data_IF_121147730609
#
_entry.id   IF_121147730609
#
_cell.length_a   1.000
_cell.length_b   1.000
_cell.length_c   1.000
_cell.angle_alpha   90.00
_cell.angle_beta   90.00
_cell.angle_gamma   90.00
#
_symmetry.space_group_name_H-M   'P 1'
#
loop_
_entity.id
_entity.type
_entity.pdbx_description
1 polymer ?
#
# COMPACT_ATOMS: atom_id res chain seq x y z
N UNK A 1 36.04 -7.07 -23.48
CA UNK A 1 37.07 -7.57 -22.47
C UNK A 1 35.96 -7.77 -21.05
N UNK A 2 35.63 -9.20 -20.67
CA UNK A 2 34.72 -8.98 -19.46
C UNK A 2 36.70 -9.66 -18.17
N UNK A 3 36.34 -8.90 -17.13
CA UNK A 3 36.95 -9.29 -15.90
C UNK A 3 36.06 -10.33 -15.00
N UNK A 4 36.88 -11.28 -14.09
CA UNK A 4 36.17 -12.38 -13.27
C UNK A 4 35.82 -11.82 -12.06
N UNK A 5 35.07 -12.53 -11.78
CA UNK A 5 34.58 -13.35 -10.41
C UNK A 5 35.93 -13.16 -9.43
N UNK A 6 35.23 -12.89 -7.97
CA UNK A 6 36.23 -13.07 -6.98
C UNK A 6 35.00 -13.47 -6.13
N UNK A 7 35.06 -14.69 -5.68
CA UNK A 7 33.71 -15.56 -4.49
C UNK A 7 34.52 -14.89 -3.25
N UNK A 8 33.60 -14.25 -1.99
CA UNK A 8 33.88 -15.12 -0.67
C UNK A 8 32.63 -15.48 0.03
N UNK A 9 33.02 -17.11 0.07
CA UNK A 9 32.49 -18.23 1.56
C UNK A 9 32.40 -17.65 2.86
N UNK A 10 31.30 -17.69 3.52
CA UNK A 10 31.40 -17.76 5.36
C UNK A 10 29.82 -18.97 4.94
N UNK A 11 30.69 -20.60 5.71
CA UNK A 11 30.03 -21.07 6.14
C UNK A 11 29.93 -20.99 7.40
N UNK A 12 28.89 -21.45 8.23
CA UNK A 12 28.37 -22.59 8.42
C UNK A 12 28.03 -22.78 10.44
N UNK A 13 27.08 -22.65 10.79
CA UNK A 13 27.12 -23.34 12.23
C UNK A 13 25.34 -23.85 12.34
N UNK A 14 24.85 -24.85 11.99
CA UNK A 14 23.77 -25.71 11.75
C UNK A 14 24.00 -26.08 13.25
N UNK A 15 23.01 -26.03 14.32
CA UNK A 15 22.81 -26.89 15.84
C UNK A 15 21.86 -28.10 15.45
N UNK A 16 21.98 -28.88 15.58
CA UNK A 16 21.18 -29.99 15.87
C UNK A 16 20.53 -30.46 16.92
N UNK A 17 19.65 -30.81 17.77
CA UNK A 17 19.52 -30.82 18.84
C UNK A 17 18.30 -31.81 18.73
N UNK A 18 18.38 -32.95 18.87
CA UNK A 18 17.65 -34.30 19.75
C UNK A 18 16.33 -34.19 19.63
N UNK A 19 15.74 -35.68 18.92
CA UNK A 19 14.43 -35.81 19.79
C UNK A 19 14.62 -36.90 20.57
N UNK A 20 13.17 -35.99 21.43
CA UNK A 20 13.09 -37.45 22.47
C UNK A 20 11.88 -36.95 23.34
N UNK A 21 10.60 -38.02 23.39
CA UNK A 21 9.56 -38.09 24.88
C UNK A 21 8.68 -37.73 24.77
N UNK A 22 7.61 -38.62 24.20
CA UNK A 22 6.19 -38.04 24.75
C UNK A 22 5.65 -38.34 26.29
N UNK A 23 4.96 -37.01 26.71
CA UNK A 23 4.30 -37.11 27.49
C UNK A 23 2.56 -36.07 27.34
N UNK A 24 1.83 -37.07 27.94
CA UNK A 24 0.15 -36.59 27.63
C UNK A 24 -0.28 -35.33 28.45
N UNK A 25 -1.30 -34.98 28.15
CA UNK A 25 -2.68 -34.38 28.63
C UNK A 25 -2.36 -32.97 29.65
N UNK A 26 -2.73 -31.81 29.46
CA UNK A 26 -2.42 -30.48 30.38
C UNK A 26 -2.98 -29.78 29.43
N UNK A 27 -4.80 -29.16 29.14
CA UNK A 27 -5.61 -28.42 29.39
C UNK A 27 -4.89 -26.85 29.07
N UNK A 28 -4.94 -26.23 27.90
CA UNK A 28 -5.77 -25.05 27.68
C UNK A 28 -5.69 -24.03 26.15
N UNK A 29 -7.12 -23.33 25.98
CA UNK A 29 -6.41 -23.19 24.77
C UNK A 29 -5.63 -21.91 24.41
N UNK A 30 -4.18 -21.85 24.09
CA UNK A 30 -3.41 -20.48 24.11
C UNK A 30 -3.96 -19.92 22.89
N UNK A 31 -4.34 -18.40 23.56
CA UNK A 31 -5.11 -17.86 22.60
C UNK A 31 -4.43 -17.78 21.20
N UNK A 32 -5.36 -17.41 20.11
CA UNK A 32 -5.24 -16.79 18.54
C UNK A 32 -4.55 -15.68 19.06
N UNK A 33 -3.20 -15.64 19.22
CA UNK A 33 -2.26 -14.99 18.98
C UNK A 33 -2.70 -13.73 17.63
N UNK A 34 -3.59 -13.28 17.98
CA UNK A 34 -4.32 -12.07 16.90
C UNK A 34 -2.86 -11.34 16.51
N UNK A 35 -1.72 -11.27 16.03
CA UNK A 35 -1.04 -10.18 16.04
C UNK A 35 -1.95 -9.29 15.86
N UNK A 36 -2.05 -7.98 16.59
CA UNK A 36 -2.29 -6.21 16.93
C UNK A 36 -1.71 -6.09 16.03
N UNK A 37 -2.00 -5.40 14.82
CA UNK A 37 -1.29 -4.59 13.78
C UNK A 37 -1.44 -3.30 14.17
N UNK A 38 -1.04 -2.91 14.86
CA UNK A 38 -0.12 -1.47 15.06
C UNK A 38 -0.03 -0.96 14.17
N UNK A 39 -1.17 -0.46 13.26
CA UNK A 39 -0.86 0.28 12.01
C UNK A 39 -0.07 1.75 12.03
N UNK A 40 1.13 1.13 12.23
CA UNK A 40 2.34 2.39 12.25
C UNK A 40 2.12 3.66 11.49
N UNK A 41 1.57 4.89 11.80
CA UNK A 41 0.81 5.94 11.78
C UNK A 41 2.87 6.20 10.84
N UNK A 42 3.41 6.32 9.32
CA UNK A 42 4.42 7.08 9.15
C UNK A 42 4.85 8.49 9.23
N UNK A 43 5.52 8.69 8.28
CA UNK A 43 5.60 10.22 8.21
C UNK A 43 6.35 10.72 6.77
N UNK A 44 6.40 11.70 6.35
CA UNK A 44 6.70 12.15 4.59
C UNK A 44 8.19 13.78 5.90
N UNK A 45 7.98 13.40 7.11
CA UNK A 45 8.94 14.72 7.52
C UNK A 45 8.51 15.86 8.54
N UNK A 46 7.23 15.99 7.76
CA UNK A 46 6.25 17.60 8.39
C UNK A 46 4.61 16.67 8.34
N UNK A 47 3.99 17.80 8.98
CA UNK A 47 2.69 17.57 8.92
C UNK A 47 1.94 18.17 8.22
N UNK A 48 2.78 19.23 7.13
CA UNK A 48 2.24 19.52 5.75
C UNK A 48 2.03 18.74 4.91
N UNK A 49 3.82 18.16 4.90
CA UNK A 49 3.85 16.82 3.45
C UNK A 49 2.80 15.90 3.88
N UNK A 50 2.65 15.53 5.09
CA UNK A 50 1.63 14.34 5.47
C UNK A 50 0.46 14.91 4.73
N UNK A 51 -0.56 16.24 5.36
CA UNK A 51 -1.78 16.40 5.00
C UNK A 51 -1.66 16.69 3.47
N UNK A 52 -0.88 16.80 2.96
CA UNK A 52 -0.81 17.00 1.40
C UNK A 52 -1.08 15.73 0.52
N UNK A 53 -0.43 14.81 0.93
CA UNK A 53 -0.14 13.20 0.84
C UNK A 53 -1.38 13.20 0.90
N UNK A 54 -1.78 13.23 1.87
CA UNK A 54 -3.39 11.80 2.51
C UNK A 54 -4.45 13.01 2.12
N UNK A 55 -4.63 14.41 1.69
CA UNK A 55 -5.49 14.87 0.87
C UNK A 55 -5.49 14.14 -0.81
N UNK A 56 -4.26 14.66 -1.13
CA UNK A 56 -4.30 13.90 -2.70
C UNK A 56 -4.87 12.58 -2.40
N UNK A 57 -4.41 11.59 -1.85
CA UNK A 57 -4.86 10.23 -1.61
C UNK A 57 -6.47 10.10 -1.48
N UNK A 58 -6.91 10.55 -0.37
CA UNK A 58 -8.98 10.92 -0.47
C UNK A 58 -8.99 10.66 -1.46
N UNK A 59 -8.92 12.41 -2.19
CA UNK A 59 -9.29 12.98 -3.32
C UNK A 59 -9.57 11.70 -4.44
N UNK A 60 -8.08 10.90 -4.53
CA UNK A 60 -8.50 9.99 -5.41
C UNK A 60 -9.17 8.63 -5.40
N UNK A 61 -9.49 8.43 -4.14
CA UNK A 61 -10.26 7.20 -3.86
C UNK A 61 -11.71 7.73 -3.73
N UNK A 62 -12.10 8.94 -4.03
CA UNK A 62 -13.32 9.03 -4.26
C UNK A 62 -13.83 9.08 -5.80
N UNK A 63 -12.14 9.47 -6.46
CA UNK A 63 -12.59 9.41 -8.07
C UNK A 63 -12.49 8.00 -8.20
N UNK A 64 -11.77 6.99 -7.57
CA UNK A 64 -11.64 5.57 -7.67
C UNK A 64 -13.02 4.89 -7.77
N UNK A 65 -13.46 5.03 -6.35
CA UNK A 65 -14.57 4.21 -6.04
C UNK A 65 -16.09 4.33 -6.65
N UNK A 66 -16.05 4.31 -7.90
CA UNK A 66 -17.52 5.26 -8.77
C UNK A 66 -17.93 4.15 -9.73
N UNK A 67 -18.28 3.08 -9.00
CA UNK A 67 -18.83 1.59 -10.31
C UNK A 67 -19.95 1.95 -11.21
N UNK A 68 -20.69 3.19 -11.06
CA UNK A 68 -21.99 3.44 -11.99
C UNK A 68 -21.43 4.88 -13.22
N UNK A 69 -20.45 5.15 -13.18
CA UNK A 69 -19.57 5.70 -14.13
C UNK A 69 -19.16 4.77 -15.61
N UNK A 70 -19.27 5.42 -16.36
CA UNK A 70 -18.85 5.06 -17.90
C UNK A 70 -17.06 4.62 -17.69
N UNK A 71 -16.54 3.04 -18.13
CA UNK A 71 -15.41 3.62 -17.97
C UNK A 71 -14.19 4.69 -18.76
N UNK A 72 -14.70 4.96 -19.37
CA UNK A 72 -14.39 6.29 -20.66
C UNK A 72 -14.48 7.28 -19.75
N UNK A 73 -14.94 7.76 -19.23
CA UNK A 73 -15.17 8.79 -18.40
C UNK A 73 -14.38 8.29 -17.28
N UNK A 74 -14.44 7.77 -16.47
CA UNK A 74 -14.11 7.29 -15.25
C UNK A 74 -12.41 7.43 -15.44
N UNK A 75 -11.90 6.68 -16.22
CA UNK A 75 -9.97 7.07 -16.53
C UNK A 75 -10.24 8.47 -17.10
N UNK A 76 -10.35 9.09 -17.87
CA UNK A 76 -10.53 10.35 -18.25
C UNK A 76 -10.12 11.33 -16.99
N UNK A 77 -11.15 11.15 -16.16
CA UNK A 77 -11.33 11.87 -14.83
C UNK A 77 -9.79 11.56 -14.10
N UNK A 78 -9.64 10.45 -13.95
CA UNK A 78 -8.52 9.97 -13.19
C UNK A 78 -6.97 10.42 -14.01
N UNK A 79 -6.97 9.99 -15.41
CA UNK A 79 -5.90 10.55 -15.92
C UNK A 79 -4.75 11.50 -15.04
N UNK A 80 -5.27 12.82 -15.25
CA UNK A 80 -4.10 14.06 -14.75
C UNK A 80 -3.57 13.86 -13.28
N UNK A 81 -4.24 12.70 -12.80
CA UNK A 81 -3.65 12.61 -11.28
C UNK A 81 -2.91 11.70 -11.19
N UNK A 82 -2.46 11.33 -12.31
CA UNK A 82 -1.80 9.51 -12.45
C UNK A 82 -0.55 9.62 -12.78
N UNK A 83 -0.05 8.68 -12.51
CA UNK A 83 1.49 8.80 -13.05
C UNK A 83 1.43 8.07 -14.48
N UNK A 84 2.62 8.19 -15.26
CA UNK A 84 2.49 6.99 -16.46
C UNK A 84 1.98 5.55 -16.27
N UNK A 85 2.71 5.53 -15.18
CA UNK A 85 2.23 3.82 -14.28
C UNK A 85 0.81 3.71 -14.03
N UNK A 86 0.72 4.40 -12.95
CA UNK A 86 -1.06 4.45 -12.94
C UNK A 86 -2.31 4.54 -14.36
N UNK A 87 -1.33 5.62 -15.07
CA UNK A 87 -2.69 5.30 -16.49
C UNK A 87 -2.31 4.48 -17.08
N UNK A 88 -1.04 3.12 -16.95
CA UNK A 88 -1.16 1.80 -17.82
C UNK A 88 -2.57 0.98 -16.92
N UNK A 89 -2.33 0.88 -16.28
CA UNK A 89 -3.08 0.51 -15.44
C UNK A 89 -4.64 0.79 -15.18
N UNK A 90 -4.99 1.67 -15.87
CA UNK A 90 -6.80 2.10 -16.18
C UNK A 90 -7.36 1.56 -17.28
N UNK A 91 -6.00 1.06 -18.40
CA UNK A 91 -6.82 0.17 -19.69
C UNK A 91 -7.11 -1.06 -19.22
N UNK A 92 -6.96 -1.78 -17.88
CA UNK A 92 -7.08 -2.55 -17.39
C UNK A 92 -7.98 -2.88 -16.63
N UNK A 93 -8.59 -1.82 -16.11
CA UNK A 93 -9.85 -2.28 -14.97
C UNK A 93 -10.96 -1.71 -15.67
N UNK A 94 -11.90 -2.40 -15.10
CA UNK A 94 -13.57 -1.87 -15.31
C UNK A 94 -13.82 -1.33 -13.99
N UNK A 95 -14.64 0.16 -13.56
CA UNK A 95 -15.16 0.32 -12.91
C UNK A 95 -16.33 -0.51 -12.01
N UNK A 96 -16.65 -1.06 -12.84
CA UNK A 96 -18.27 -1.57 -12.54
C UNK A 96 -17.97 -3.02 -11.58
N UNK A 97 -17.20 -3.54 -11.46
CA UNK A 97 -16.35 -3.83 -10.48
C UNK A 97 -16.04 -3.85 -9.68
N UNK A 98 -16.09 -2.22 -9.05
CA UNK A 98 -15.42 -1.65 -7.21
C UNK A 98 -16.90 -1.99 -6.91
N UNK A 99 -16.07 -2.13 -5.41
CA UNK A 99 -17.41 -1.82 -4.33
C UNK A 99 -17.58 0.13 -4.47
N UNK A 100 -18.52 0.67 -4.49
CA UNK A 100 -19.07 2.11 -4.02
C UNK A 100 -18.04 2.27 -2.70
N UNK A 101 -17.41 3.20 -2.78
CA UNK A 101 -16.47 3.63 -1.13
C UNK A 101 -16.78 4.92 -1.07
N UNK A 102 -16.67 5.59 0.19
CA UNK A 102 -16.66 6.75 0.48
C UNK A 102 -15.35 6.82 1.78
N UNK A 103 -14.52 8.35 1.81
CA UNK A 103 -13.95 8.40 3.00
C UNK A 103 -14.48 8.50 3.92
N UNK A 104 -13.71 7.70 4.97
CA UNK A 104 -14.46 7.63 6.38
C UNK A 104 -13.18 7.48 7.38
N UNK A 105 -13.30 8.41 7.93
CA UNK A 105 -12.24 8.70 9.03
C UNK A 105 -11.38 9.73 8.43
N UNK A 106 -10.10 9.76 9.19
CA UNK A 106 -8.88 10.60 8.72
C UNK A 106 -7.68 9.57 7.78
N UNK A 107 -7.60 9.86 6.58
CA UNK A 107 -6.68 9.38 5.99
C UNK A 107 -4.50 9.64 6.30
N UNK A 108 -4.11 8.13 6.39
CA UNK A 108 -2.94 8.30 7.24
C UNK A 108 -1.87 8.16 6.52
N UNK A 109 -0.21 8.78 6.65
CA UNK A 109 0.77 7.88 6.05
C UNK A 109 1.08 7.09 6.59
N UNK A 110 1.51 5.49 5.59
CA UNK A 110 1.97 4.48 6.36
C UNK A 110 3.20 4.52 6.27
N UNK A 111 3.98 5.20 5.13
CA UNK A 111 5.36 5.46 4.85
C UNK A 111 5.42 6.14 4.10
N UNK A 112 7.10 6.79 3.65
CA UNK A 112 7.31 7.72 2.46
C UNK A 112 8.92 7.98 2.32
N UNK A 113 8.84 8.85 1.93
CA UNK A 113 9.91 10.11 1.46
C UNK A 113 9.37 11.28 1.01
N UNK A 114 10.12 12.40 0.89
CA UNK A 114 9.92 13.66 -0.12
C UNK A 114 9.44 13.02 -1.59
N UNK A 115 9.76 11.98 -1.86
CA UNK A 115 9.57 11.22 -3.40
C UNK A 115 8.35 10.19 -3.45
N UNK A 116 8.00 9.46 -2.38
CA UNK A 116 7.15 8.59 -2.37
C UNK A 116 6.33 8.43 -1.10
N UNK A 117 5.03 8.19 -1.81
CA UNK A 117 4.62 7.87 -0.70
C UNK A 117 3.55 6.58 -0.47
N UNK A 118 2.93 6.30 0.63
CA UNK A 118 2.09 5.26 0.84
C UNK A 118 1.17 5.57 1.19
N UNK A 119 -0.35 6.03 1.60
CA UNK A 119 -1.34 6.32 2.28
C UNK A 119 -2.15 5.30 2.53
N UNK A 120 -2.76 4.89 4.06
CA UNK A 120 -3.97 4.65 4.05
C UNK A 120 -5.19 5.55 3.87
N UNK A 121 -6.02 5.21 3.19
CA UNK A 121 -7.38 5.80 3.32
C UNK A 121 -8.74 4.83 4.02
N UNK A 122 -9.21 5.06 4.94
CA UNK A 122 -10.15 4.21 5.40
C UNK A 122 -11.63 4.77 4.72
N UNK A 123 -12.24 3.90 4.61
CA UNK A 123 -13.72 4.03 3.63
C UNK A 123 -14.87 3.18 3.98
N UNK A 124 -15.80 3.43 3.88
CA UNK A 124 -17.19 2.39 4.17
C UNK A 124 -16.99 1.20 3.38
N UNK A 125 -16.12 1.08 2.65
CA UNK A 125 -15.95 -0.35 2.18
C UNK A 125 -14.78 -0.70 2.62
N UNK A 126 -14.13 -0.91 3.77
CA UNK A 126 -12.62 -1.01 4.37
C UNK A 126 -11.69 0.18 3.90
N UNK A 127 -10.52 -0.09 4.18
CA UNK A 127 -9.11 0.72 3.64
C UNK A 127 -8.50 0.44 2.73
N UNK A 128 -8.49 2.10 1.46
CA UNK A 128 -8.01 1.62 0.38
C UNK A 128 -6.13 2.00 0.52
N UNK A 129 -5.52 1.25 -0.29
CA UNK A 129 -4.15 1.53 -0.05
C UNK A 129 -3.41 2.39 -1.06
N UNK A 130 -3.18 3.52 -0.80
CA UNK A 130 -2.36 4.51 -2.64
C UNK A 130 -1.05 4.92 -2.63
N UNK A 131 -0.56 4.30 -3.59
CA UNK A 131 0.84 4.99 -3.83
C UNK A 131 1.03 5.90 -4.58
N UNK A 132 2.09 6.91 -4.39
CA UNK A 132 1.99 7.92 -5.36
C UNK A 132 3.72 8.43 -5.34
N UNK A 133 3.92 8.91 -6.10
CA UNK A 133 5.04 9.63 -6.63
C UNK A 133 5.01 10.92 -6.65
N UNK A 134 6.16 11.80 -6.35
CA UNK A 134 5.88 13.36 -6.65
C UNK A 134 6.12 13.26 -8.61
N UNK A 135 5.57 14.52 -9.01
CA UNK A 135 5.74 14.66 -10.31
C UNK A 135 6.77 14.92 -10.73
N UNK A 136 7.13 15.83 -11.77
CA UNK A 136 8.72 16.20 -12.04
C UNK A 136 9.19 17.30 -11.78
N UNK A 137 7.97 17.73 -11.20
CA UNK A 137 8.50 19.58 -11.14
C UNK A 137 8.65 19.56 -9.06
N UNK A 138 8.64 18.17 -8.49
CA UNK A 138 8.22 17.89 -7.30
C UNK A 138 7.32 18.48 -6.45
N UNK A 139 6.30 19.28 -7.13
CA UNK A 139 5.12 19.75 -6.11
C UNK A 139 3.74 18.95 -5.97
N UNK A 140 3.21 18.00 -6.50
CA UNK A 140 2.49 17.44 -7.32
C UNK A 140 2.57 15.76 -6.69
N UNK A 141 2.01 15.27 -5.96
CA UNK A 141 1.35 13.79 -5.73
C UNK A 141 0.31 13.15 -7.01
N UNK A 142 1.09 12.14 -8.07
CA UNK A 142 0.76 11.65 -9.06
C UNK A 142 0.74 9.99 -8.19
N UNK A 143 -0.22 9.34 -8.82
CA UNK A 143 -1.09 8.09 -8.34
C UNK A 143 -0.31 6.88 -9.22
N UNK A 144 0.49 6.40 -8.46
CA UNK A 144 1.32 4.62 -9.18
C UNK A 144 0.17 3.98 -9.34
N UNK A 145 -0.65 3.61 -7.75
CA UNK A 145 -1.42 2.61 -7.62
C UNK A 145 -1.97 2.81 -6.82
N UNK A 146 -3.99 2.33 -6.76
CA UNK A 146 -4.46 1.82 -5.52
C UNK A 146 -5.07 0.76 -5.51
N UNK A 147 -5.11 0.04 -4.45
CA UNK A 147 -5.41 -0.72 -4.14
C UNK A 147 -7.02 -0.94 -3.35
N UNK A 148 -7.72 -1.99 -3.83
CA UNK A 148 -9.00 -1.77 -2.78
C UNK A 148 -8.82 -3.14 -1.70
N UNK A 149 -9.61 -2.99 -0.60
CA UNK A 149 -10.07 -3.94 0.07
C UNK A 149 -10.44 -5.01 -0.61
#
# INVERSE_FOLDING_TARGET
MKPRLLAAAVLLMLSVSACGGENTDGDAPDESSQSTQSTKVGSLGSKEADKIATESASRIVVLWARPDVKIEDWAAELRPAMSTVGVSTLSFMDPSILEPAKPEGDARVLSGSDAHARVAVPTTAGEYLVTMSRDASGTAWLVDRVVSP
#
